data_IF_871618675556
#
_entry.id   IF_871618675556
#
_cell.length_a   1.000
_cell.length_b   1.000
_cell.length_c   1.000
_cell.angle_alpha   90.00
_cell.angle_beta   90.00
_cell.angle_gamma   90.00
#
_symmetry.space_group_name_H-M   'P 1'
#
loop_
_entity.id
_entity.type
_entity.pdbx_description
1 polymer ?
#
# COMPACT_ATOMS: atom_id res chain seq x y z
N UNK A 1 -6.12 -5.81 4.77
CA UNK A 1 -5.06 -6.55 5.36
C UNK A 1 -3.67 -6.89 5.47
N UNK A 2 -3.14 -7.96 4.57
CA UNK A 2 -1.75 -8.27 4.36
C UNK A 2 -0.94 -7.20 4.34
N UNK A 3 -1.06 -6.48 3.04
CA UNK A 3 -0.03 -5.38 2.62
C UNK A 3 0.41 -4.23 3.93
N UNK A 4 -0.70 -4.12 5.11
CA UNK A 4 -0.46 -3.01 5.36
C UNK A 4 0.05 -3.38 7.23
N UNK A 5 -0.52 -4.42 7.68
CA UNK A 5 -0.02 -5.34 8.84
C UNK A 5 1.93 -5.17 8.18
N UNK A 6 2.23 -6.22 6.98
CA UNK A 6 3.45 -6.71 7.03
C UNK A 6 4.32 -5.12 6.70
N UNK A 7 3.93 -4.70 5.84
CA UNK A 7 4.57 -2.77 5.82
C UNK A 7 4.71 -2.19 7.37
N UNK A 8 3.78 -1.85 7.97
CA UNK A 8 3.89 -1.72 9.61
C UNK A 8 5.13 -2.28 10.19
N UNK A 9 4.72 -3.39 10.24
CA UNK A 9 6.09 -4.00 10.81
C UNK A 9 6.92 -4.23 10.71
N UNK A 10 7.36 -4.16 9.12
CA UNK A 10 8.79 -4.54 8.49
C UNK A 10 8.96 -3.35 8.07
N UNK A 11 8.59 -2.74 6.90
CA UNK A 11 9.05 -1.63 5.85
C UNK A 11 8.69 -0.39 6.80
N UNK A 12 8.00 -0.40 7.75
CA UNK A 12 7.75 0.94 8.07
C UNK A 12 9.24 2.01 8.56
N UNK A 13 9.54 2.93 8.85
CA UNK A 13 10.39 3.32 9.49
C UNK A 13 10.40 4.73 10.09
N UNK A 14 9.19 4.42 10.69
CA UNK A 14 8.66 5.03 11.93
C UNK A 14 8.16 4.01 12.56
N UNK A 15 7.81 4.42 14.18
CA UNK A 15 7.78 3.65 14.71
C UNK A 15 8.62 2.45 15.48
N UNK A 16 8.35 1.16 15.52
CA UNK A 16 8.95 0.35 16.07
C UNK A 16 9.12 -0.80 15.31
N UNK A 17 8.92 -0.74 13.84
CA UNK A 17 9.76 -1.52 12.97
C UNK A 17 10.84 -2.30 12.98
N UNK A 18 10.82 -3.18 11.93
CA UNK A 18 12.18 -3.46 11.95
C UNK A 18 13.35 -2.30 11.44
N UNK A 19 12.95 -2.03 10.16
CA UNK A 19 13.40 -0.90 9.00
C UNK A 19 14.13 -0.02 10.33
N UNK A 20 12.84 0.53 11.17
CA UNK A 20 13.40 1.63 12.07
C UNK A 20 14.30 1.40 13.14
N UNK A 21 14.24 0.33 13.88
CA UNK A 21 15.16 -0.33 14.72
C UNK A 21 16.78 0.04 13.90
N UNK A 22 16.62 -1.32 12.71
CA UNK A 22 17.61 -0.85 12.41
C UNK A 22 18.39 0.10 12.03
N UNK A 23 17.81 1.44 11.50
CA UNK A 23 17.75 2.87 11.16
C UNK A 23 18.51 3.13 12.54
N UNK A 24 17.86 2.90 13.77
CA UNK A 24 17.97 3.30 14.69
C UNK A 24 19.21 2.97 15.42
N UNK A 25 19.42 1.89 15.86
CA UNK A 25 20.17 0.72 16.51
C UNK A 25 21.61 0.52 15.87
N UNK A 26 21.93 0.32 14.73
CA UNK A 26 22.85 -0.26 14.02
C UNK A 26 22.98 0.78 13.01
N UNK A 27 22.44 2.16 12.46
CA UNK A 27 22.82 2.64 11.48
C UNK A 27 23.14 3.93 12.75
N UNK A 28 22.73 4.32 13.71
CA UNK A 28 22.55 5.03 14.69
C UNK A 28 22.29 6.38 13.93
N UNK A 29 21.36 6.70 13.39
CA UNK A 29 20.65 8.12 13.00
C UNK A 29 20.22 8.96 14.05
N UNK A 30 21.04 9.66 14.17
CA UNK A 30 20.29 10.78 14.77
C UNK A 30 18.95 11.23 15.02
N UNK A 31 18.27 11.61 16.10
CA UNK A 31 16.72 11.97 16.28
C UNK A 31 16.31 13.09 15.81
N UNK A 32 17.22 14.03 15.68
CA UNK A 32 17.32 14.75 14.48
C UNK A 32 17.14 14.94 12.94
N UNK A 33 17.75 14.06 12.49
CA UNK A 33 17.04 13.64 11.29
C UNK A 33 15.97 12.41 10.71
N UNK A 34 15.85 11.79 11.93
CA UNK A 34 14.34 11.10 12.53
C UNK A 34 13.24 11.91 12.24
N UNK A 35 13.36 12.93 13.02
CA UNK A 35 11.99 14.31 13.42
C UNK A 35 12.46 14.49 11.63
N UNK A 36 13.38 15.45 11.53
CA UNK A 36 12.83 15.89 9.91
C UNK A 36 12.40 14.88 8.88
N UNK A 37 13.15 13.56 8.72
CA UNK A 37 11.90 12.93 8.19
C UNK A 37 10.38 12.58 8.41
N UNK A 38 10.16 12.67 9.85
CA UNK A 38 8.48 12.35 10.34
C UNK A 38 7.79 13.63 9.64
N UNK A 39 8.51 14.50 9.91
CA UNK A 39 7.96 16.20 9.30
C UNK A 39 7.72 15.79 7.84
N UNK A 40 9.31 15.04 6.97
CA UNK A 40 8.81 15.32 5.54
C UNK A 40 7.76 14.44 4.83
N UNK A 41 7.49 13.50 5.85
CA UNK A 41 6.67 12.29 5.69
C UNK A 41 5.03 13.19 6.01
N UNK A 42 4.90 13.15 6.43
CA UNK A 42 3.84 14.33 6.98
C UNK A 42 3.42 15.20 5.62
N UNK A 43 4.23 16.28 5.29
CA UNK A 43 3.80 17.09 4.32
C UNK A 43 3.77 16.72 2.96
N UNK A 44 4.12 15.48 2.98
CA UNK A 44 4.02 15.11 1.83
C UNK A 44 2.82 13.70 1.26
N UNK A 45 2.21 13.39 3.01
CA UNK A 45 1.00 12.72 2.93
C UNK A 45 -0.46 14.05 2.55
N UNK A 46 -0.04 15.48 3.23
CA UNK A 46 -0.88 16.58 3.18
C UNK A 46 -0.52 17.28 1.70
N UNK A 47 0.32 17.33 1.13
CA UNK A 47 0.46 17.32 -0.36
C UNK A 47 -0.26 16.45 -1.26
N UNK A 48 -0.56 15.52 -1.25
CA UNK A 48 -0.93 13.80 -1.68
C UNK A 48 -2.77 14.22 -1.63
N UNK A 49 -2.98 14.48 -0.08
CA UNK A 49 -4.23 14.73 0.43
C UNK A 49 -5.14 15.77 -0.94
N UNK A 50 -4.16 16.86 -0.56
CA UNK A 50 -4.92 18.43 -1.76
C UNK A 50 -4.58 17.71 -2.79
N UNK A 51 -4.11 16.78 -3.73
CA UNK A 51 -4.53 16.58 -4.73
C UNK A 51 -5.16 15.84 -5.00
N UNK A 52 -5.70 14.65 -4.33
CA UNK A 52 -7.40 14.03 -3.89
C UNK A 52 -8.32 14.64 -4.11
N UNK A 53 -7.94 15.98 -3.01
CA UNK A 53 -9.16 16.52 -2.77
C UNK A 53 -9.60 17.63 -4.24
N UNK A 54 -8.48 17.87 -5.22
CA UNK A 54 -9.04 18.16 -6.59
C UNK A 54 -9.41 17.70 -7.51
N UNK A 55 -8.78 16.33 -7.46
CA UNK A 55 -9.59 14.74 -8.28
C UNK A 55 -11.05 15.11 -7.73
N UNK A 56 -11.56 14.99 -6.70
CA UNK A 56 -12.81 14.97 -6.75
C UNK A 56 -13.40 15.90 -6.63
N UNK A 57 -12.94 17.05 -6.27
CA UNK A 57 -14.01 18.10 -7.17
C UNK A 57 -13.95 18.13 -8.40
N UNK A 58 -12.59 17.71 -9.44
CA UNK A 58 -12.63 17.22 -10.54
C UNK A 58 -13.89 16.57 -11.31
N UNK A 59 -13.98 16.02 -10.58
CA UNK A 59 -15.02 14.31 -10.64
C UNK A 59 -16.60 14.77 -10.36
N UNK A 60 -16.85 15.71 -9.82
CA UNK A 60 -18.37 16.50 -9.95
C UNK A 60 -18.07 17.32 -10.14
N UNK A 61 -17.14 18.31 -10.27
CA UNK A 61 -18.27 19.88 -11.03
C UNK A 61 -16.83 20.25 -12.13
N UNK A 62 -16.05 19.36 -12.46
CA UNK A 62 -15.63 19.95 -13.92
C UNK A 62 -15.97 20.03 -14.98
N UNK A 63 -16.74 18.75 -15.16
CA UNK A 63 -18.24 19.02 -16.88
C UNK A 63 -18.89 19.45 -16.57
N UNK A 64 -20.05 20.17 -15.35
CA UNK A 64 -20.69 21.19 -14.88
C UNK A 64 -20.02 22.67 -15.19
N UNK A 65 -18.77 22.93 -14.54
CA UNK A 65 -17.92 24.05 -15.10
C UNK A 65 -18.25 24.41 -16.74
N UNK A 66 -17.47 23.07 -17.43
CA UNK A 66 -17.44 23.26 -18.58
C UNK A 66 -18.74 23.44 -19.57
N UNK A 67 -19.76 22.79 -19.44
CA UNK A 67 -20.98 22.99 -19.69
C UNK A 67 -21.54 24.47 -19.52
N UNK A 68 -21.58 25.22 -17.84
CA UNK A 68 -21.48 26.59 -17.97
C UNK A 68 -20.98 27.32 -19.09
N UNK A 69 -19.62 26.93 -19.22
CA UNK A 69 -18.96 27.93 -19.92
C UNK A 69 -19.65 27.83 -21.24
N UNK A 70 -19.50 26.92 -21.92
CA UNK A 70 -20.15 26.65 -23.33
C UNK A 70 -21.81 27.57 -23.20
N UNK A 71 -22.52 27.01 -22.83
CA UNK A 71 -23.75 27.88 -22.68
C UNK A 71 -23.55 29.32 -22.40
N UNK A 72 -22.46 29.79 -21.38
CA UNK A 72 -21.83 31.25 -21.15
C UNK A 72 -21.21 31.88 -22.94
N UNK A 73 -20.58 30.95 -23.61
CA UNK A 73 -20.09 31.51 -24.52
C UNK A 73 -21.52 31.79 -25.57
N UNK A 74 -22.03 30.87 -25.75
CA UNK A 74 -23.86 30.57 -26.70
C UNK A 74 -24.80 31.89 -26.55
N UNK A 75 -24.72 32.28 -24.87
CA UNK A 75 -25.60 33.43 -24.56
C UNK A 75 -25.06 35.08 -24.93
N UNK A 76 -23.52 34.43 -25.09
CA UNK A 76 -22.72 36.07 -25.35
C UNK A 76 -22.67 35.80 -26.87
N UNK A 77 -22.91 34.93 -27.90
CA UNK A 77 -22.91 34.67 -29.04
C UNK A 77 -24.35 35.57 -29.57
N UNK A 78 -25.29 34.82 -28.89
CA UNK A 78 -26.72 35.07 -28.97
C UNK A 78 -26.86 36.51 -29.02
N UNK A 79 -26.50 37.38 -27.88
CA UNK A 79 -26.93 38.31 -27.48
C UNK A 79 -25.53 39.43 -28.42
N UNK A 80 -24.51 38.94 -29.25
CA UNK A 80 -23.68 40.20 -30.47
C UNK A 80 -24.20 40.26 -31.41
N UNK A 81 -25.12 38.86 -31.75
CA UNK A 81 -25.20 39.17 -33.39
C UNK A 81 -26.07 40.22 -34.36
N UNK A 82 -25.68 41.04 -35.20
CA UNK A 82 -26.42 42.32 -35.42
C UNK A 82 -27.36 42.26 -36.19
N UNK A 83 -27.41 41.04 -37.16
CA UNK A 83 -28.75 40.60 -37.66
C UNK A 83 -29.66 39.89 -37.20
N UNK A 84 -29.56 40.08 -35.63
CA UNK A 84 -30.76 39.26 -34.99
C UNK A 84 -31.77 40.32 -33.87
N UNK A 85 -31.43 41.75 -34.40
CA UNK A 85 -32.14 43.09 -34.07
C UNK A 85 -33.47 43.06 -33.78
N UNK A 86 -34.03 42.23 -34.71
CA UNK A 86 -35.46 42.38 -34.86
C UNK A 86 -36.40 40.62 -34.01
N UNK A 87 -35.17 39.56 -33.57
CA UNK A 87 -35.71 38.30 -33.52
C UNK A 87 -36.00 38.60 -31.84
N UNK A 88 -35.79 39.02 -31.39
CA UNK A 88 -36.13 38.83 -29.70
C UNK A 88 -36.81 40.30 -29.62
N UNK A 89 -37.50 40.75 -28.29
CA UNK A 89 -38.41 41.97 -27.72
C UNK A 89 -37.42 42.38 -26.72
N UNK A 90 -37.80 43.25 -26.12
CA UNK A 90 -37.28 43.96 -25.27
C UNK A 90 -36.80 43.37 -24.24
N UNK A 91 -38.07 42.72 -23.79
CA UNK A 91 -38.01 41.73 -22.36
C UNK A 91 -37.37 40.39 -22.63
N UNK A 92 -37.49 39.85 -24.06
CA UNK A 92 -36.71 38.84 -23.86
C UNK A 92 -34.97 38.75 -23.41
N UNK A 93 -34.95 40.13 -24.29
CA UNK A 93 -33.13 40.28 -24.02
C UNK A 93 -32.97 41.10 -22.83
N UNK A 94 -33.43 41.37 -21.71
CA UNK A 94 -33.82 41.56 -20.94
C UNK A 94 -33.32 40.56 -19.80
N UNK A 95 -34.11 39.64 -20.38
CA UNK A 95 -34.26 37.88 -19.60
C UNK A 95 -32.81 37.41 -19.72
N UNK A 96 -32.62 37.12 -21.18
CA UNK A 96 -31.29 37.06 -21.49
C UNK A 96 -30.28 37.28 -21.14
N UNK A 97 -30.02 38.36 -20.85
CA UNK A 97 -28.60 38.90 -19.72
C UNK A 97 -28.87 38.52 -18.21
N UNK A 98 -29.86 38.84 -18.02
CA UNK A 98 -30.40 38.69 -16.52
C UNK A 98 -29.38 36.82 -16.41
N UNK A 99 -30.10 35.51 -17.20
CA UNK A 99 -29.99 34.51 -17.27
C UNK A 99 -27.97 34.43 -17.49
N UNK A 100 -27.71 34.55 -18.25
CA UNK A 100 -26.45 35.32 -18.48
C UNK A 100 -25.46 35.87 -17.17
N UNK A 101 -26.11 36.96 -16.45
CA UNK A 101 -25.53 37.31 -15.46
C UNK A 101 -25.33 36.23 -14.32
N UNK A 102 -26.19 35.91 -14.21
CA UNK A 102 -26.13 34.34 -13.21
C UNK A 102 -25.79 33.20 -13.39
N UNK A 103 -25.72 33.38 -14.46
CA UNK A 103 -24.32 31.77 -15.12
C UNK A 103 -22.96 32.09 -14.82
N UNK A 104 -23.10 33.75 -14.97
CA UNK A 104 -21.38 33.98 -14.49
C UNK A 104 -20.89 34.24 -13.49
N UNK A 105 -22.22 34.13 -12.36
CA UNK A 105 -21.78 34.06 -10.90
C UNK A 105 -21.50 33.20 -10.36
N UNK A 106 -22.33 32.26 -11.13
CA UNK A 106 -21.82 30.44 -10.40
C UNK A 106 -20.68 29.64 -11.47
N UNK A 107 -20.18 30.18 -12.38
CA UNK A 107 -18.75 30.00 -13.38
C UNK A 107 -18.25 30.35 -12.52
N UNK A 108 -17.91 31.98 -11.85
CA UNK A 108 -17.10 32.38 -11.11
C UNK A 108 -16.98 31.77 -9.67
N UNK A 109 -17.90 31.71 -8.99
CA UNK A 109 -17.81 30.62 -7.85
C UNK A 109 -17.07 29.57 -7.93
N UNK A 110 -17.42 28.54 -8.87
CA UNK A 110 -16.62 27.34 -9.42
C UNK A 110 -15.42 27.35 -9.80
N UNK A 111 -15.47 28.59 -10.35
CA UNK A 111 -13.24 28.99 -11.10
C UNK A 111 -12.54 29.22 -9.87
N UNK A 112 -13.63 30.09 -8.87
CA UNK A 112 -12.76 30.25 -7.68
C UNK A 112 -12.21 29.41 -6.90
N UNK A 113 -13.10 28.16 -6.66
CA UNK A 113 -13.29 26.93 -5.67
C UNK A 113 -11.83 25.99 -6.49
N UNK A 114 -12.10 25.95 -7.52
CA UNK A 114 -11.06 25.30 -7.95
C UNK A 114 -9.39 25.66 -8.29
N UNK A 115 -9.63 26.91 -8.35
CA UNK A 115 -8.30 28.14 -8.41
C UNK A 115 -7.82 27.92 -7.02
N UNK A 116 -8.53 27.74 -5.95
CA UNK A 116 -7.92 27.71 -4.18
C UNK A 116 -7.71 26.46 -3.90
N UNK A 117 -7.71 25.27 -4.55
CA UNK A 117 -7.49 23.82 -4.33
C UNK A 117 -6.07 24.28 -5.36
N UNK A 118 -5.80 24.55 -6.28
CA UNK A 118 -4.86 24.56 -7.11
C UNK A 118 -3.93 25.09 -6.60
N UNK A 119 -4.14 26.01 -5.98
CA UNK A 119 -2.85 27.20 -5.16
C UNK A 119 -2.52 26.46 -3.77
N UNK A 120 -3.54 25.69 -3.19
CA UNK A 120 -2.93 25.28 -2.03
C UNK A 120 -2.58 23.67 -2.54
N UNK A 121 -2.38 23.13 -3.44
CA UNK A 121 -1.57 22.31 -4.00
C UNK A 121 -0.12 22.56 -3.92
N UNK A 122 -0.04 23.87 -4.40
CA UNK A 122 1.29 24.85 -5.28
C UNK A 122 1.99 25.05 -3.74
N UNK A 123 0.98 25.42 -2.81
CA UNK A 123 1.71 26.05 -1.15
C UNK A 123 2.15 24.73 -0.60
N UNK A 124 1.57 24.04 -0.65
CA UNK A 124 1.68 22.56 -0.10
C UNK A 124 3.12 21.88 -0.78
N UNK A 125 3.30 22.02 -1.88
CA UNK A 125 4.30 21.47 -2.49
C UNK A 125 5.65 22.24 -2.34
N UNK A 126 5.62 23.90 -1.98
CA UNK A 126 6.70 24.65 -1.86
C UNK A 126 7.26 23.91 -0.35
N UNK A 127 6.07 24.24 0.93
CA UNK A 127 6.80 23.46 1.85
C UNK A 127 7.18 22.26 1.71
N UNK A 128 6.70 21.39 1.02
CA UNK A 128 7.24 19.95 1.12
C UNK A 128 8.52 20.06 -0.05
N UNK A 129 8.69 21.02 -0.69
CA UNK A 129 10.02 20.86 -1.07
C UNK A 129 11.48 21.91 -0.67
N UNK A 130 10.74 22.87 0.88
CA UNK A 130 11.63 22.88 1.88
C UNK A 130 12.23 22.00 2.76
N UNK A 131 10.98 20.83 3.43
CA UNK A 131 11.35 19.83 4.26
C UNK A 131 12.13 19.09 3.69
N UNK A 132 11.93 18.78 2.50
CA UNK A 132 12.81 17.63 2.09
C UNK A 132 13.72 18.11 1.69
N UNK A 133 14.48 19.09 1.53
CA UNK A 133 15.74 19.82 1.42
C UNK A 133 16.37 19.65 2.83
N UNK A 134 15.79 19.93 3.28
CA UNK A 134 16.23 19.83 5.11
C UNK A 134 16.65 18.51 5.42
N UNK A 135 15.72 17.33 5.51
CA UNK A 135 15.51 16.15 5.14
C UNK A 135 17.33 15.24 4.81
N UNK A 136 16.67 15.72 3.31
CA UNK A 136 18.06 15.40 1.74
C UNK A 136 19.47 16.19 2.65
N UNK A 137 19.69 16.88 3.51
CA UNK A 137 20.79 18.06 3.95
C UNK A 137 21.30 16.94 5.53
N UNK A 138 20.05 16.18 6.11
CA UNK A 138 20.88 15.48 6.82
C UNK A 138 21.55 14.50 6.13
N UNK A 139 21.37 13.61 5.19
CA UNK A 139 21.71 12.59 4.61
C UNK A 139 23.01 12.80 3.85
N UNK A 140 22.99 14.28 3.85
CA UNK A 140 24.14 14.51 2.86
C UNK A 140 25.25 14.43 3.93
N UNK A 141 25.25 14.69 5.40
CA UNK A 141 26.25 14.60 6.30
C UNK A 141 26.23 13.65 7.03
N UNK A 142 26.21 12.57 6.43
CA UNK A 142 25.82 10.95 6.80
C UNK A 142 27.45 10.18 6.47
N UNK A 143 28.10 9.55 7.32
CA UNK A 143 29.15 8.66 7.24
C UNK A 143 28.80 7.64 6.13
N UNK A 144 29.70 7.46 5.41
CA UNK A 144 29.54 6.49 4.01
C UNK A 144 28.98 5.26 4.14
N UNK A 145 29.50 4.68 5.51
CA UNK A 145 29.44 3.68 6.15
C UNK A 145 27.78 3.28 6.77
N UNK A 146 27.12 4.14 6.76
CA UNK A 146 25.62 4.05 7.27
C UNK A 146 25.10 3.71 6.44
N UNK A 147 25.00 4.44 5.07
CA UNK A 147 24.24 3.69 3.52
C UNK A 147 24.32 2.81 3.20
N UNK A 148 25.49 2.56 3.54
CA UNK A 148 25.86 0.74 2.90
C UNK A 148 24.77 -0.65 3.58
N UNK A 149 24.82 -0.22 4.77
CA UNK A 149 24.08 -1.25 5.28
C UNK A 149 22.81 -1.55 5.10
N UNK A 150 22.08 -0.60 4.69
CA UNK A 150 20.61 -0.21 4.35
C UNK A 150 20.80 -0.76 2.10
N UNK A 151 21.68 -0.46 1.78
CA UNK A 151 21.80 -1.36 0.54
C UNK A 151 22.61 -2.40 0.03
N UNK A 152 22.82 -2.77 1.17
CA UNK A 152 23.25 -4.14 1.08
C UNK A 152 22.46 -5.33 1.55
N UNK A 153 21.28 -4.79 2.65
CA UNK A 153 20.07 -5.57 2.93
C UNK A 153 18.84 -5.38 1.69
N UNK A 154 18.54 -4.36 1.16
CA UNK A 154 17.46 -4.08 0.14
C UNK A 154 18.79 -4.96 -1.50
N UNK A 155 20.14 -5.34 -1.54
CA UNK A 155 20.65 -5.80 -2.99
C UNK A 155 20.25 -7.40 -2.44
N UNK A 156 20.42 -7.63 -0.83
CA UNK A 156 20.63 -8.76 -0.41
C UNK A 156 18.34 -9.43 -0.71
N UNK A 157 17.79 -8.87 -0.26
CA UNK A 157 16.06 -9.15 -0.73
C UNK A 157 15.95 -8.99 -1.77
N UNK A 158 16.43 -8.43 -2.94
CA UNK A 158 16.66 -8.27 -4.48
C UNK A 158 17.01 -9.89 -5.16
N UNK A 159 18.01 -10.26 -4.32
CA UNK A 159 18.25 -11.87 -4.84
C UNK A 159 17.27 -12.65 -4.78
N UNK A 160 16.16 -12.62 -3.61
CA UNK A 160 15.55 -13.39 -3.28
C UNK A 160 13.97 -12.79 -3.87
N UNK A 161 13.90 -11.80 -4.95
CA UNK A 161 12.81 -11.38 -5.54
C UNK A 161 11.64 -10.33 -4.56
N UNK A 162 12.59 -9.79 -3.98
CA UNK A 162 11.86 -8.67 -3.24
C UNK A 162 12.58 -6.97 -3.83
N UNK A 163 11.77 -6.44 -4.34
CA UNK A 163 12.10 -5.19 -4.29
C UNK A 163 11.21 -4.27 -3.93
N UNK A 164 11.54 -3.41 -3.09
CA UNK A 164 11.10 -1.77 -3.14
C UNK A 164 10.55 -0.93 -3.84
N UNK A 165 9.48 -1.10 -4.67
CA UNK A 165 9.41 -0.40 -5.50
C UNK A 165 8.93 0.96 -4.98
N UNK A 166 9.48 2.02 -6.17
CA UNK A 166 9.51 3.61 -5.82
C UNK A 166 7.76 4.08 -5.97
N UNK A 167 6.92 3.10 -6.91
CA UNK A 167 5.80 3.70 -7.40
C UNK A 167 4.58 3.16 -5.74
N UNK A 168 5.08 2.75 -4.87
CA UNK A 168 4.35 2.94 -3.47
C UNK A 168 5.16 3.53 -2.67
N UNK A 169 5.74 4.32 -3.03
CA UNK A 169 6.27 5.27 -1.79
C UNK A 169 7.42 4.08 -1.06
N UNK A 170 7.95 3.31 -1.53
CA UNK A 170 8.96 2.20 -1.10
C UNK A 170 8.56 1.25 -0.35
N UNK A 171 6.85 0.61 -0.36
CA UNK A 171 6.24 -0.01 0.63
C UNK A 171 5.99 -1.49 -0.53
N UNK A 172 5.85 -2.76 0.19
CA UNK A 172 6.46 -3.76 -0.86
C UNK A 172 4.85 -4.15 -0.65
N UNK A 173 4.90 -5.01 -2.29
CA UNK A 173 3.39 -5.41 -2.86
C UNK A 173 3.25 -6.82 -2.18
N UNK A 174 1.86 -7.33 -2.94
CA UNK A 174 1.52 -8.77 -2.34
C UNK A 174 2.75 -9.84 -3.01
N UNK A 175 3.41 -9.61 -4.10
CA UNK A 175 4.08 -10.71 -4.18
C UNK A 175 5.54 -10.48 -3.60
N UNK A 176 6.35 -9.45 -3.44
CA UNK A 176 7.19 -9.75 -2.51
C UNK A 176 7.39 -10.16 -1.28
N UNK A 177 6.22 -9.47 -0.62
CA UNK A 177 5.58 -9.86 0.59
C UNK A 177 5.78 -11.37 0.44
N UNK A 178 5.01 -11.67 -0.09
CA UNK A 178 4.54 -13.66 -0.29
C UNK A 178 6.19 -14.13 -0.40
N UNK A 179 7.01 -13.64 -1.36
CA UNK A 179 8.25 -14.22 -1.27
C UNK A 179 9.44 -13.72 -0.15
N UNK A 180 9.04 -12.88 0.54
CA UNK A 180 9.54 -12.60 1.98
C UNK A 180 9.16 -13.47 2.92
N UNK A 181 7.89 -14.03 3.08
CA UNK A 181 7.09 -15.14 4.06
C UNK A 181 7.38 -16.60 3.96
N UNK A 182 7.90 -16.73 2.02
CA UNK A 182 8.20 -17.93 2.08
C UNK A 182 9.64 -18.57 2.29
N UNK A 183 10.56 -17.56 2.17
CA UNK A 183 11.55 -17.76 2.37
C UNK A 183 12.50 -16.61 4.07
N UNK A 184 11.20 -16.50 4.98
CA UNK A 184 11.47 -15.36 6.66
C UNK A 184 12.72 -16.39 6.89
N UNK A 185 12.81 -17.32 6.88
CA UNK A 185 14.24 -18.14 7.85
C UNK A 185 15.59 -17.72 7.18
N UNK A 186 15.48 -18.41 6.15
CA UNK A 186 16.38 -17.28 5.28
C UNK A 186 17.46 -15.97 4.95
N UNK A 187 16.02 -15.33 4.82
CA UNK A 187 16.21 -13.93 4.44
C UNK A 187 17.02 -13.44 6.18
N UNK A 188 15.96 -13.97 7.44
CA UNK A 188 16.44 -12.83 8.75
C UNK A 188 18.11 -13.67 8.64
N UNK A 189 17.79 -15.04 9.05
CA UNK A 189 19.64 -15.63 8.64
C UNK A 189 20.65 -14.83 7.85
N UNK A 190 20.35 -14.52 6.51
CA UNK A 190 21.40 -13.37 6.09
C UNK A 190 21.46 -12.27 6.68
N UNK A 191 20.56 -11.49 6.72
CA UNK A 191 20.14 -9.97 7.44
C UNK A 191 21.03 -10.47 8.46
N UNK A 192 20.45 -10.95 9.09
CA UNK A 192 21.47 -11.11 10.64
C UNK A 192 22.98 -11.59 10.99
N UNK A 193 23.37 -12.35 9.72
CA UNK A 193 24.76 -12.70 9.56
C UNK A 193 25.45 -11.18 8.99
N UNK A 194 24.70 -9.93 8.25
CA UNK A 194 25.19 -8.83 7.58
C UNK A 194 25.18 -7.74 8.47
N UNK A 195 24.22 -7.61 9.86
CA UNK A 195 24.28 -6.87 10.47
C UNK A 195 25.24 -7.20 11.74
N UNK A 196 25.50 -8.50 12.07
CA UNK A 196 26.93 -8.72 13.27
C UNK A 196 27.83 -8.15 12.41
N UNK A 197 27.91 -8.76 11.61
CA UNK A 197 29.27 -8.09 11.05
C UNK A 197 29.17 -6.48 10.87
N UNK A 198 28.40 -5.74 10.25
CA UNK A 198 28.16 -4.30 10.39
C UNK A 198 28.34 -4.11 12.31
N UNK A 199 28.25 -4.78 13.17
CA UNK A 199 28.11 -4.23 14.70
C UNK A 199 29.34 -4.62 15.17
N UNK A 200 29.79 -5.42 14.41
CA UNK A 200 31.47 -6.17 15.08
C UNK A 200 32.43 -5.42 14.28
N UNK A 201 32.00 -4.65 13.17
CA UNK A 201 33.21 -3.90 12.24
C UNK A 201 34.25 -2.45 13.16
N UNK A 202 35.48 -2.76 12.83
CA UNK A 202 36.24 -1.88 13.69
C UNK A 202 36.18 -0.10 12.91
N UNK A 203 35.36 0.42 14.08
CA UNK A 203 35.31 2.21 13.49
C UNK A 203 33.90 2.77 13.04
N UNK A 204 32.82 1.50 13.17
CA UNK A 204 31.65 1.84 13.02
C UNK A 204 30.62 2.01 14.67
N UNK A 205 30.34 2.95 14.62
CA UNK A 205 29.61 3.40 15.77
C UNK A 205 28.08 2.89 15.65
N UNK A 206 27.59 1.69 16.23
CA UNK A 206 26.40 0.95 16.95
C UNK A 206 25.81 1.39 17.90
N UNK A 207 25.01 1.09 18.20
CA UNK A 207 24.17 0.84 19.60
C UNK A 207 24.05 -0.14 20.08
N UNK A 208 23.75 -0.76 18.78
CA UNK A 208 23.44 -2.40 19.05
C UNK A 208 24.44 -3.04 19.46
N UNK A 209 24.14 -4.51 20.08
CA UNK A 209 25.01 -5.13 20.47
C UNK A 209 25.17 -6.41 19.46
N UNK A 210 25.87 -7.72 19.25
CA UNK A 210 25.44 -8.62 18.42
C UNK A 210 24.15 -9.34 19.04
N UNK A 211 24.37 -9.42 20.60
CA UNK A 211 22.75 -10.56 21.15
C UNK A 211 21.58 -9.32 21.25
N UNK A 212 21.68 -8.32 20.79
CA UNK A 212 20.75 -7.21 20.27
C UNK A 212 20.03 -8.17 19.36
N UNK A 213 20.76 -7.46 17.74
CA UNK A 213 20.64 -8.18 16.66
C UNK A 213 20.20 -9.75 16.81
N UNK A 214 20.51 -10.60 17.55
CA UNK A 214 20.14 -12.01 17.38
C UNK A 214 18.88 -11.87 18.09
N UNK A 215 18.51 -11.49 18.90
CA UNK A 215 17.28 -11.12 19.54
C UNK A 215 16.49 -10.88 19.14
N UNK A 216 16.49 -9.19 18.13
CA UNK A 216 15.43 -8.43 17.28
C UNK A 216 15.13 -9.28 15.96
N UNK A 217 16.21 -9.81 15.53
CA UNK A 217 15.76 -10.30 13.99
C UNK A 217 15.37 -11.94 14.50
N UNK A 218 15.20 -12.67 15.15
CA UNK A 218 14.80 -14.00 15.65
C UNK A 218 13.14 -13.51 15.88
N UNK A 219 12.82 -12.50 16.33
CA UNK A 219 11.27 -11.75 16.85
C UNK A 219 10.63 -11.38 15.98
N UNK A 220 11.75 -10.92 14.90
CA UNK A 220 10.72 -10.22 13.67
C UNK A 220 10.85 -11.83 12.34
N UNK A 221 11.84 -12.90 12.70
CA UNK A 221 11.47 -13.52 11.67
C UNK A 221 10.46 -14.78 12.44
N UNK A 222 10.28 -14.86 13.94
CA UNK A 222 8.73 -15.65 14.46
C UNK A 222 7.65 -14.97 13.55
N UNK A 223 7.51 -13.24 14.00
CA UNK A 223 6.40 -12.44 13.75
C UNK A 223 5.98 -12.85 12.23
N UNK A 224 6.91 -12.77 11.56
CA UNK A 224 7.07 -13.12 9.83
C UNK A 224 6.44 -14.46 9.64
N UNK A 225 6.80 -15.63 9.81
CA UNK A 225 6.14 -16.67 9.85
C UNK A 225 4.96 -16.98 10.47
N UNK A 226 4.81 -16.63 11.70
CA UNK A 226 3.04 -16.34 12.08
C UNK A 226 2.29 -14.95 11.37
N UNK A 227 3.05 -14.27 10.40
CA UNK A 227 2.00 -13.23 9.51
C UNK A 227 1.22 -14.49 8.62
N UNK A 228 2.93 -15.08 7.83
CA UNK A 228 2.30 -16.15 6.94
C UNK A 228 1.31 -17.13 6.96
N UNK A 229 1.54 -17.64 7.85
CA UNK A 229 0.29 -18.69 8.72
C UNK A 229 -1.29 -18.06 8.43
N UNK A 230 -1.23 -16.76 9.19
CA UNK A 230 -2.15 -15.77 9.65
C UNK A 230 -2.81 -15.64 8.11
N UNK A 231 -2.06 -15.18 6.96
CA UNK A 231 -2.46 -14.80 5.85
C UNK A 231 -2.91 -16.16 5.13
N UNK A 232 -2.19 -17.55 5.02
CA UNK A 232 -2.66 -18.65 4.87
C UNK A 232 -4.20 -18.74 5.10
N UNK A 233 -4.57 -18.52 6.37
CA UNK A 233 -5.56 -18.91 7.32
C UNK A 233 -6.73 -17.86 6.52
N UNK A 234 -6.06 -16.40 6.76
CA UNK A 234 -7.17 -15.04 5.97
C UNK A 234 -7.58 -15.88 4.28
N UNK A 235 -6.64 -16.10 3.67
CA UNK A 235 -7.21 -16.63 1.98
C UNK A 235 -7.72 -17.96 2.14
N UNK A 236 -8.02 -18.51 2.59
CA UNK A 236 -9.48 -19.96 3.02
C UNK A 236 -10.44 -19.91 2.51
N UNK A 237 -11.01 -20.33 1.45
CA UNK A 237 -12.11 -20.81 0.66
C UNK A 237 -12.95 -20.93 1.57
N UNK A 238 -14.09 -21.02 1.42
CA UNK A 238 -15.49 -21.63 1.72
C UNK A 238 -15.93 -23.29 1.63
N UNK A 239 -15.37 -23.75 0.54
CA UNK A 239 -14.97 -25.06 0.52
C UNK A 239 -13.56 -25.80 1.46
N UNK A 240 -12.68 -24.63 1.25
CA UNK A 240 -11.33 -25.66 2.66
C UNK A 240 -12.21 -25.42 3.67
N UNK A 241 -12.67 -24.45 4.22
CA UNK A 241 -13.54 -24.34 5.62
C UNK A 241 -14.48 -25.16 6.04
N UNK A 242 -15.30 -25.63 4.90
CA UNK A 242 -16.21 -26.82 5.11
C UNK A 242 -15.71 -28.32 5.53
N UNK A 243 -14.58 -28.24 4.74
CA UNK A 243 -13.64 -29.90 4.67
C UNK A 243 -13.05 -30.03 6.16
N UNK A 244 -12.55 -28.89 6.89
CA UNK A 244 -11.85 -28.78 8.10
C UNK A 244 -13.12 -28.89 9.31
N UNK A 245 -13.66 -28.33 8.77
CA UNK A 245 -14.84 -27.82 10.34
C UNK A 245 -14.74 -26.74 10.91
N UNK A 246 -16.05 -25.92 11.14
CA UNK A 246 -16.19 -24.78 11.91
C UNK A 246 -15.36 -24.90 13.71
N UNK A 247 -15.48 -25.60 14.17
CA UNK A 247 -14.95 -25.89 15.67
C UNK A 247 -13.16 -25.88 15.41
N UNK A 248 -12.73 -26.79 14.52
CA UNK A 248 -11.29 -27.01 14.33
C UNK A 248 -10.65 -25.19 13.69
N UNK A 249 -11.28 -24.99 12.79
CA UNK A 249 -10.39 -23.64 12.21
C UNK A 249 -11.02 -22.47 12.40
N UNK A 250 -12.21 -22.33 13.67
CA UNK A 250 -12.22 -21.44 14.99
C UNK A 250 -11.21 -21.55 15.78
N UNK A 251 -11.06 -22.16 16.33
CA UNK A 251 -9.68 -23.14 17.07
C UNK A 251 -8.38 -22.45 16.66
N UNK A 252 -8.08 -22.83 15.42
CA UNK A 252 -6.67 -22.44 14.62
C UNK A 252 -6.50 -20.78 14.56
N UNK A 253 -7.84 -20.50 14.18
CA UNK A 253 -7.91 -18.76 13.99
C UNK A 253 -7.80 -18.11 15.31
N UNK A 254 -8.22 -18.31 16.65
CA UNK A 254 -8.02 -17.96 17.79
C UNK A 254 -6.49 -17.64 18.49
N UNK A 255 -5.76 -18.95 18.10
CA UNK A 255 -4.42 -19.62 18.09
C UNK A 255 -3.49 -18.69 17.04
N UNK A 256 -3.92 -18.55 16.25
CA UNK A 256 -2.97 -17.77 15.31
C UNK A 256 -3.11 -15.68 15.80
N UNK A 257 -4.48 -15.83 15.96
CA UNK A 257 -4.40 -14.31 16.22
C UNK A 257 -3.91 -13.84 17.68
N UNK A 258 -4.12 -14.78 18.85
CA UNK A 258 -3.77 -14.68 20.00
C UNK A 258 -2.07 -14.63 19.93
N UNK A 259 -1.31 -15.83 19.34
CA UNK A 259 0.32 -15.59 18.54
C UNK A 259 0.93 -14.41 18.26
N UNK A 260 0.19 -14.05 17.29
CA UNK A 260 0.01 -13.19 16.15
C UNK A 260 0.24 -11.28 17.26
N UNK A 261 -0.95 -10.92 17.66
CA UNK A 261 -0.95 -10.15 18.78
C UNK A 261 0.11 -10.18 19.85
N UNK A 262 0.01 -10.99 20.70
CA UNK A 262 1.20 -11.07 21.54
C UNK A 262 3.02 -10.93 21.09
N UNK A 263 3.30 -11.53 19.51
CA UNK A 263 4.24 -11.75 19.11
C UNK A 263 4.71 -9.89 18.67
N UNK A 264 3.17 -9.04 18.36
CA UNK A 264 3.15 -7.71 17.93
C UNK A 264 3.33 -6.95 18.72
N UNK A 265 2.94 -7.12 20.44
CA UNK A 265 3.25 -6.39 21.23
C UNK A 265 4.42 -6.56 22.32
N UNK A 266 4.93 -7.78 21.95
CA UNK A 266 6.15 -7.98 22.49
C UNK A 266 7.60 -7.08 21.36
N UNK A 267 7.19 -7.08 19.70
CA UNK A 267 8.04 -5.94 19.34
C UNK A 267 7.54 -4.49 19.52
N UNK A 268 6.41 -3.93 20.56
CA UNK A 268 6.33 -2.74 20.82
C UNK A 268 5.81 -2.09 19.34
N UNK A 269 4.94 -2.46 18.85
CA UNK A 269 4.79 -2.62 17.34
C UNK A 269 3.29 -1.67 17.58
N UNK A 270 3.13 -0.37 16.54
CA UNK A 270 1.62 0.02 17.30
C UNK A 270 0.43 -0.60 17.18
N UNK A 271 -0.12 -0.85 17.61
CA UNK A 271 -1.81 -1.32 18.23
C UNK A 271 -2.84 -0.08 17.58
N UNK A 272 -2.66 0.91 17.19
CA UNK A 272 -3.43 2.08 17.01
C UNK A 272 -3.71 1.68 15.83
N UNK A 273 -3.13 0.67 14.69
CA UNK A 273 -3.11 1.01 13.49
C UNK A 273 -4.56 -0.09 13.06
N UNK A 274 -5.71 0.80 12.47
CA UNK A 274 -7.00 0.59 12.11
C UNK A 274 -6.41 -1.04 11.15
N UNK A 275 -5.44 -1.55 10.96
CA UNK A 275 -5.48 -3.34 10.13
C UNK A 275 -4.73 -4.08 11.39
N UNK A 276 -4.24 -3.72 12.19
CA UNK A 276 -4.04 -4.68 13.55
C UNK A 276 -5.64 -4.70 14.66
N UNK A 277 -5.90 -3.43 14.44
CA UNK A 277 -7.29 -3.40 15.49
C UNK A 277 -8.36 -4.25 14.77
N UNK A 278 -8.38 -4.41 13.14
CA UNK A 278 -9.17 -5.52 12.81
C UNK A 278 -9.29 -6.97 12.86
N UNK A 279 -7.96 -7.19 13.84
CA UNK A 279 -7.59 -8.79 14.22
C UNK A 279 -8.37 -9.32 14.74
N UNK A 280 -8.89 -8.09 16.21
CA UNK A 280 -9.95 -8.31 16.91
C UNK A 280 -11.12 -8.78 16.78
N UNK A 281 -11.51 -8.31 15.45
CA UNK A 281 -12.85 -8.96 14.14
C UNK A 281 -12.87 -10.17 13.84
N UNK A 282 -11.71 -10.48 12.95
CA UNK A 282 -11.35 -11.46 12.42
C UNK A 282 -12.08 -12.77 12.73
N UNK A 283 -12.03 -13.26 13.79
CA UNK A 283 -12.86 -14.20 14.22
C UNK A 283 -13.95 -14.85 13.39
N UNK A 284 -14.48 -13.29 14.35
CA UNK A 284 -16.14 -13.72 13.84
C UNK A 284 -16.60 -13.34 12.58
N UNK A 285 -16.24 -12.02 11.89
CA UNK A 285 -15.93 -12.11 10.66
C UNK A 285 -16.14 -13.29 9.52
N UNK A 286 -14.90 -14.06 9.60
CA UNK A 286 -13.94 -15.62 9.67
C UNK A 286 -14.75 -16.68 9.58
N UNK A 287 -15.65 -16.52 10.38
CA UNK A 287 -16.44 -18.09 11.11
C UNK A 287 -18.06 -17.54 10.12
N UNK A 288 -18.95 -16.41 10.51
CA UNK A 288 -19.69 -15.88 9.71
C UNK A 288 -19.86 -16.07 8.65
N UNK A 289 -18.63 -15.71 7.68
CA UNK A 289 -18.22 -16.10 6.10
C UNK A 289 -17.89 -16.79 5.81
N UNK A 290 -18.13 -17.79 6.63
CA UNK A 290 -17.18 -19.56 6.24
C UNK A 290 -15.52 -19.73 5.55
N UNK A 291 -15.10 -18.68 5.81
CA UNK A 291 -13.65 -18.04 5.37
C UNK A 291 -13.63 -16.96 4.62
N UNK A 292 -12.51 -16.01 4.25
CA UNK A 292 -13.01 -14.72 3.86
C UNK A 292 -11.99 -15.08 2.52
N UNK A 293 -11.53 -15.90 2.32
CA UNK A 293 -10.63 -16.32 0.54
C UNK A 293 -11.96 -15.47 -0.70
N UNK A 294 -12.90 -16.16 -0.73
CA UNK A 294 -13.55 -15.42 -1.64
C UNK A 294 -13.43 -13.74 -1.69
N UNK A 295 -13.29 -13.35 -0.76
CA UNK A 295 -13.43 -11.58 -0.62
C UNK A 295 -12.34 -10.76 -0.88
N UNK A 296 -10.93 -11.31 -1.47
CA UNK A 296 -10.25 -11.21 -1.37
C UNK A 296 -10.08 -10.24 -2.63
N UNK A 297 -9.38 -8.97 -2.67
CA UNK A 297 -9.38 -7.95 -3.83
C UNK A 297 -8.20 -7.95 -4.99
N UNK A 298 -7.66 -9.09 -4.97
CA UNK A 298 -6.62 -9.34 -6.26
C UNK A 298 -8.07 -9.53 -7.51
N UNK A 299 -9.05 -9.42 -7.54
CA UNK A 299 -9.67 -9.85 -8.15
C UNK A 299 -9.75 -8.04 -8.96
N UNK A 300 -9.72 -6.97 -8.33
CA UNK A 300 -9.64 -5.92 -8.25
C UNK A 300 -7.83 -5.64 -9.22
N UNK A 301 -7.47 -5.82 -8.82
CA UNK A 301 -5.46 -5.68 -8.96
C UNK A 301 -5.73 -6.46 -10.85
N UNK A 302 -5.82 -7.49 -10.37
CA UNK A 302 -6.21 -8.42 -11.71
C UNK A 302 -6.95 -7.58 -12.94
N UNK A 303 -8.22 -6.90 -12.70
CA UNK A 303 -8.43 -6.10 -13.54
C UNK A 303 -8.30 -4.43 -13.74
N UNK A 304 -7.67 -3.85 -12.81
CA UNK A 304 -6.49 -3.03 -13.05
C UNK A 304 -5.56 -3.22 -14.44
N UNK A 305 -4.90 -4.37 -14.00
CA UNK A 305 -3.45 -4.72 -14.94
C UNK A 305 -4.47 -5.06 -16.03
N UNK A 306 -5.41 -5.55 -16.62
CA UNK A 306 -6.33 -5.58 -17.76
C UNK A 306 -6.49 -4.13 -18.35
N UNK A 307 -7.24 -3.53 -17.42
CA UNK A 307 -7.33 -2.07 -17.69
C UNK A 307 -6.06 -1.07 -18.70
N UNK A 308 -4.83 -1.47 -17.98
CA UNK A 308 -3.70 -0.96 -18.34
C UNK A 308 -3.24 -1.97 -19.41
N UNK A 309 -3.43 -3.08 -19.83
CA UNK A 309 -3.27 -3.67 -20.81
C UNK A 309 -4.06 -3.03 -22.06
N UNK A 310 -5.56 -2.84 -21.56
CA UNK A 310 -6.41 -2.23 -22.71
C UNK A 310 -6.42 -1.09 -23.43
N UNK A 311 -5.77 -0.23 -22.24
CA UNK A 311 -5.41 1.05 -22.11
C UNK A 311 -4.03 1.29 -23.01
N UNK A 312 -3.18 0.20 -23.35
CA UNK A 312 -2.18 0.55 -24.64
C UNK A 312 -2.29 -0.30 -25.64
N UNK A 313 -3.39 -0.89 -26.04
CA UNK A 313 -3.88 -1.47 -27.04
C UNK A 313 -4.51 -0.20 -27.30
N UNK A 314 -5.82 0.40 -27.38
CA UNK A 314 -6.33 1.32 -27.61
C UNK A 314 -6.41 2.66 -27.46
N UNK A 315 -5.04 2.93 -27.33
CA UNK A 315 -4.64 4.55 -26.50
C UNK A 315 -4.57 5.24 -27.69
N UNK A 316 -4.28 4.65 -28.69
CA UNK A 316 -3.89 5.08 -30.43
C UNK A 316 -4.93 6.00 -30.88
N UNK A 317 -6.57 5.32 -30.37
CA UNK A 317 -7.69 5.41 -30.69
C UNK A 317 -8.21 6.58 -30.45
N UNK A 318 -8.31 8.07 -30.96
CA UNK A 318 -8.93 9.28 -30.46
C UNK A 318 -10.18 9.41 -29.97
N UNK A 319 -11.02 8.66 -31.19
CA UNK A 319 -12.43 8.79 -30.71
C UNK A 319 -12.62 7.83 -30.03
N UNK A 320 -13.23 8.47 -28.91
CA UNK A 320 -13.86 8.30 -27.43
C UNK A 320 -14.66 6.62 -27.99
N UNK A 321 -16.20 6.78 -28.57
CA UNK A 321 -17.01 5.94 -28.77
C UNK A 321 -16.10 4.74 -29.56
N UNK A 322 -15.44 4.98 -30.01
CA UNK A 322 -14.95 3.51 -31.30
C UNK A 322 -13.87 3.42 -30.07
N UNK A 323 -13.48 3.57 -29.31
CA UNK A 323 -12.57 3.35 -27.74
C UNK A 323 -12.87 2.37 -27.47
N UNK A 324 -14.58 2.78 -26.84
CA UNK A 324 -15.13 2.29 -25.73
C UNK A 324 -16.04 1.18 -26.57
N UNK A 325 -16.52 0.86 -27.73
CA UNK A 325 -16.73 -0.17 -28.63
C UNK A 325 -15.23 -1.37 -28.78
N UNK A 326 -14.46 -0.64 -29.06
CA UNK A 326 -12.96 -2.01 -29.23
C UNK A 326 -12.73 -2.45 -27.60
N UNK A 327 -12.82 -1.69 -26.62
CA UNK A 327 -12.60 -2.15 -25.61
C UNK A 327 -14.05 -3.20 -24.85
N UNK A 328 -15.04 -2.66 -25.03
CA UNK A 328 -16.16 -3.73 -24.90
C UNK A 328 -16.08 -5.03 -25.92
N UNK A 329 -15.86 -5.04 -27.38
CA UNK A 329 -15.53 -5.98 -27.77
C UNK A 329 -14.47 -6.97 -27.88
N UNK A 330 -13.36 -6.63 -27.71
CA UNK A 330 -12.88 -6.90 -26.77
C UNK A 330 -12.40 -7.86 -25.50
N UNK A 331 -13.13 -7.29 -24.84
CA UNK A 331 -13.47 -8.23 -23.29
C UNK A 331 -14.41 -9.53 -23.84
N UNK A 332 -15.58 -8.85 -24.83
CA UNK A 332 -16.04 -9.89 -24.91
C UNK A 332 -15.80 -11.64 -25.49
N UNK A 333 -14.48 -10.99 -26.66
CA UNK A 333 -14.22 -12.09 -27.17
C UNK A 333 -13.41 -12.72 -26.03
N UNK A 334 -12.69 -12.01 -25.31
CA UNK A 334 -11.49 -12.44 -24.72
C UNK A 334 -12.50 -13.42 -23.13
N UNK A 335 -13.12 -12.64 -22.94
CA UNK A 335 -14.62 -14.11 -22.20
C UNK A 335 -14.81 -15.04 -22.61
N UNK A 336 -15.63 -15.31 -23.91
CA UNK A 336 -16.04 -16.52 -24.62
C UNK A 336 -15.31 -17.19 -24.31
N UNK A 337 -15.99 -18.64 -23.62
CA UNK A 337 -15.68 -19.98 -23.53
C UNK A 337 -14.97 -20.52 -24.39
N UNK A 338 -15.35 -20.76 -25.79
CA UNK A 338 -14.43 -21.15 -27.12
C UNK A 338 -12.95 -20.50 -26.98
N UNK A 339 -12.67 -19.44 -26.75
CA UNK A 339 -11.94 -18.74 -27.19
C UNK A 339 -10.38 -18.78 -25.95
N UNK A 340 -11.40 -19.31 -24.76
CA UNK A 340 -10.93 -19.80 -23.56
C UNK A 340 -10.29 -20.65 -23.70
N UNK A 341 -11.21 -21.87 -24.17
CA UNK A 341 -10.61 -23.38 -24.16
C UNK A 341 -9.68 -23.31 -25.25
N UNK A 342 -9.61 -23.04 -26.48
CA UNK A 342 -8.67 -22.64 -27.21
C UNK A 342 -7.40 -21.85 -26.81
N UNK A 343 -7.23 -20.86 -26.19
CA UNK A 343 -5.87 -20.71 -25.46
C UNK A 343 -5.57 -21.33 -24.21
N UNK A 344 -6.43 -21.74 -23.83
CA UNK A 344 -5.88 -23.00 -22.56
C UNK A 344 -5.62 -24.29 -23.43
N UNK A 345 -6.30 -24.56 -24.55
CA UNK A 345 -4.95 -25.72 -25.22
C UNK A 345 -4.23 -25.71 -26.18
N UNK A 346 -3.52 -24.11 -26.74
CA UNK A 346 -2.44 -23.68 -27.33
C UNK A 346 -1.41 -23.03 -26.36
N UNK A 347 -1.87 -22.92 -25.20
CA UNK A 347 -0.42 -22.32 -24.03
C UNK A 347 0.36 -23.20 -23.73
N UNK A 348 1.43 -22.95 -23.86
CA UNK A 348 2.28 -23.99 -23.29
C UNK A 348 1.86 -24.29 -21.70
N UNK A 349 2.44 -25.49 -21.17
CA UNK A 349 1.73 -26.03 -19.69
C UNK A 349 2.78 -24.81 -18.78
N UNK A 350 1.81 -24.34 -18.13
CA UNK A 350 2.80 -23.25 -16.90
C UNK A 350 3.11 -24.89 -16.19
N UNK A 351 4.46 -24.97 -15.86
CA UNK A 351 5.20 -25.58 -15.23
C UNK A 351 5.17 -25.29 -13.81
N UNK A 352 4.33 -24.81 -13.66
CA UNK A 352 4.11 -24.58 -11.77
C UNK A 352 3.07 -25.51 -11.45
N UNK A 353 4.13 -26.70 -11.41
CA UNK A 353 3.54 -27.40 -10.16
C UNK A 353 3.23 -26.82 -8.65
N UNK A 354 2.80 -27.21 -8.00
CA UNK A 354 2.46 -26.23 -6.92
C UNK A 354 3.66 -27.65 -6.25
N UNK A 355 5.28 -27.11 -5.60
CA UNK A 355 5.96 -28.18 -5.03
C UNK A 355 5.24 -28.28 -3.79
N UNK A 356 4.25 -29.91 -3.32
CA UNK A 356 3.45 -30.07 -2.47
C UNK A 356 4.31 -30.01 -0.70
N UNK A 357 5.65 -30.73 -1.14
CA UNK A 357 6.57 -30.78 -0.03
C UNK A 357 7.04 -29.48 0.30
N UNK A 358 7.75 -28.60 -0.50
CA UNK A 358 7.64 -27.11 -0.06
C UNK A 358 6.92 -26.75 0.87
N UNK A 359 5.39 -26.98 0.59
CA UNK A 359 4.16 -26.14 1.07
C UNK A 359 4.20 -26.96 2.43
N UNK A 360 4.37 -28.57 2.74
CA UNK A 360 4.46 -29.22 3.96
C UNK A 360 5.21 -28.46 5.25
N UNK A 361 7.04 -28.88 4.50
CA UNK A 361 7.93 -28.02 4.87
C UNK A 361 7.14 -26.99 5.15
N UNK A 362 7.08 -26.10 4.81
CA UNK A 362 6.33 -24.34 5.27
C UNK A 362 5.18 -24.45 6.26
N UNK A 363 4.15 -25.60 6.41
CA UNK A 363 3.11 -25.57 6.85
C UNK A 363 3.81 -26.36 8.44
N UNK A 364 5.07 -26.98 8.90
CA UNK A 364 5.63 -27.72 9.73
C UNK A 364 6.34 -26.30 10.80
N UNK A 365 6.89 -25.86 9.63
CA UNK A 365 7.88 -24.00 10.17
C UNK A 365 6.58 -23.32 10.98
N UNK A 366 5.41 -22.98 9.89
CA UNK A 366 4.34 -22.36 10.56
C UNK A 366 3.84 -22.90 11.95
N UNK A 367 3.67 -24.36 12.13
CA UNK A 367 3.41 -24.91 13.14
C UNK A 367 4.14 -25.25 14.53
N UNK A 368 5.34 -25.29 14.07
CA UNK A 368 6.53 -24.96 15.20
C UNK A 368 6.26 -23.70 16.06
N UNK A 369 6.37 -22.63 15.05
CA UNK A 369 6.37 -21.31 15.40
C UNK A 369 5.03 -21.25 16.10
N UNK A 370 4.27 -21.18 15.85
CA UNK A 370 2.46 -21.03 16.62
C UNK A 370 2.54 -22.10 17.54
N UNK A 371 3.24 -23.29 17.97
CA UNK A 371 3.07 -23.64 18.83
C UNK A 371 3.73 -23.25 20.39
N UNK A 372 5.13 -22.67 19.91
CA UNK A 372 5.81 -22.45 20.68
C UNK A 372 5.42 -20.91 21.14
N UNK A 373 4.87 -19.93 20.62
CA UNK A 373 4.83 -19.03 20.88
C UNK A 373 3.19 -19.31 21.77
N UNK A 374 2.24 -19.87 21.28
CA UNK A 374 1.31 -20.44 22.30
C UNK A 374 1.38 -21.34 23.67
N UNK A 375 2.95 -22.02 23.40
CA UNK A 375 3.25 -22.54 24.89
C UNK A 375 3.84 -21.16 25.68
N UNK A 376 4.68 -20.59 24.95
CA UNK A 376 5.22 -19.11 25.74
C UNK A 376 4.15 -18.53 26.33
N UNK A 377 2.82 -18.30 26.06
CA UNK A 377 1.99 -17.55 26.71
C UNK A 377 1.26 -18.33 27.51
N UNK A 378 0.96 -19.65 27.47
CA UNK A 378 0.59 -20.63 28.34
C UNK A 378 1.05 -20.97 29.31
N UNK A 379 2.49 -20.29 29.55
CA UNK A 379 3.33 -21.03 30.87
C UNK A 379 3.65 -19.47 31.19
N UNK A 380 3.34 -18.61 30.87
CA UNK A 380 3.51 -16.98 30.99
C UNK A 380 5.32 -16.71 30.92
N UNK A 381 5.83 -17.35 29.69
CA UNK A 381 7.43 -17.32 30.38
C UNK A 381 7.79 -16.52 29.30
N UNK A 382 6.76 -16.08 28.13
CA UNK A 382 7.50 -14.87 27.55
C UNK A 382 7.85 -13.59 28.04
N UNK A 383 9.51 -13.60 27.27
CA UNK A 383 10.29 -12.26 28.21
C UNK A 383 9.98 -11.47 27.11
N UNK A 384 9.42 -10.42 27.42
CA UNK A 384 9.13 -9.41 26.67
C UNK A 384 10.65 -8.63 26.48
N UNK A 385 10.73 -8.30 25.12
CA UNK A 385 11.98 -7.83 24.57
C UNK A 385 12.38 -6.63 24.79
N UNK A 386 13.56 -6.42 25.10
CA UNK A 386 13.98 -5.20 26.59
C UNK A 386 13.90 -4.05 24.98
N UNK A 387 13.57 -2.80 25.69
CA UNK A 387 12.64 -1.79 24.96
C UNK A 387 13.89 -1.62 24.07
N UNK A 388 14.40 -1.66 22.98
CA UNK A 388 15.70 -1.33 22.27
C UNK A 388 15.72 -0.31 21.70
N UNK A 389 14.31 0.58 21.60
CA UNK A 389 14.03 1.22 20.51
C UNK A 389 13.83 3.36 21.65
N UNK A 390 14.74 2.90 22.86
CA UNK A 390 15.40 3.90 23.82
C UNK A 390 16.36 3.98 23.07
N UNK A 391 17.33 4.90 23.25
CA UNK A 391 18.74 5.24 22.64
C UNK A 391 19.42 5.27 24.23
N UNK A 392 18.64 5.21 25.31
CA UNK A 392 19.35 4.97 27.07
C UNK A 392 19.33 3.34 26.89
#
# INVERSE_FOLDING_TARGET
>A
MKLGLFNHAIVSRTGHSFWSWMELRVQNISDYERNARSIYLDYKLNHVEAKNQLEEWNSINLEKLNEMREENKELTFELSFPLRSGRYTKDEKEQLKLEKAELKVKIDELAKAQKALKDEIKERKKLLDVVKREYEGFGKKRNWRGLTVRRTIEALLRKHGIDFSAYHGGDLTGRPIQNFCENANQIFEEIQTVLIETVNSPGYSCLANENEVRDVCSRFKQLTILMDGFFSLHMMSRQEFRNIGADAVRTRCIKYVDALQTKWRDLHLSIQAPKFHALSHFETQFVSNEGLGAFHEQFAEIAHRDGERDRKRIGAIRDMQKRASSQSWHRQIGSSQEVQAMKKKFSPPKKRKKNIDKERERNEVRSIVLNTVTNELANNTNTKMKNYWSRN
#
